data_IF_029809081378
#
_entry.id   IF_029809081378
#
_cell.length_a   1.000
_cell.length_b   1.000
_cell.length_c   1.000
_cell.angle_alpha   90.00
_cell.angle_beta   90.00
_cell.angle_gamma   90.00
#
_symmetry.space_group_name_H-M   'P 1'
#
loop_
_entity.id
_entity.type
_entity.pdbx_description
1 polymer ?
#
# COMPACT_ATOMS: atom_id res chain seq x y z
N UNK A 1 -23.90 3.07 -8.15
CA UNK A 1 -23.94 1.55 -7.59
C UNK A 1 -21.92 1.67 -8.03
N UNK A 2 -21.38 0.74 -7.31
CA UNK A 2 -20.31 0.61 -7.43
C UNK A 2 -19.83 -1.03 -7.04
N UNK A 3 -18.62 -1.74 -7.49
CA UNK A 3 -18.14 -2.52 -6.49
C UNK A 3 -16.96 -2.71 -6.45
N UNK A 4 -16.36 -3.33 -5.06
CA UNK A 4 -14.99 -3.91 -4.90
C UNK A 4 -14.54 -4.96 -5.06
N UNK A 5 -13.26 -5.27 -5.34
CA UNK A 5 -12.10 -6.54 -5.37
C UNK A 5 -11.59 -6.25 -4.52
N UNK A 6 -10.88 -7.08 -3.79
CA UNK A 6 -9.81 -7.36 -2.79
C UNK A 6 -8.62 -8.09 -3.38
N UNK A 7 -7.51 -7.93 -3.68
CA UNK A 7 -6.60 -8.27 -4.25
C UNK A 7 -5.64 -8.71 -4.18
N UNK A 8 -4.62 -9.59 -3.73
CA UNK A 8 -3.10 -9.81 -2.92
C UNK A 8 -2.61 -10.65 -3.37
N UNK A 9 -1.45 -11.41 -2.58
CA UNK A 9 -0.77 -12.65 -2.94
C UNK A 9 -1.10 -13.57 -1.14
N UNK A 10 -1.90 -12.78 -0.84
CA UNK A 10 -1.91 -13.43 0.55
C UNK A 10 -3.49 -12.91 1.13
N UNK A 11 -4.03 -13.94 2.31
CA UNK A 11 -5.00 -13.20 2.73
C UNK A 11 -4.88 -11.97 3.71
N UNK A 12 -5.69 -10.79 4.09
CA UNK A 12 -5.56 -9.58 4.34
C UNK A 12 -5.05 -9.06 5.62
N UNK A 13 -5.36 -10.38 6.28
CA UNK A 13 -4.98 -10.33 7.70
C UNK A 13 -3.29 -10.55 7.69
N UNK A 14 -2.87 -11.25 7.15
CA UNK A 14 -1.09 -10.62 6.85
C UNK A 14 -0.25 -10.09 5.57
N UNK A 15 -0.94 -9.54 4.78
CA UNK A 15 -0.32 -9.04 3.47
C UNK A 15 -1.10 -7.72 3.12
N UNK A 16 -0.77 -6.85 2.73
CA UNK A 16 -0.75 -5.66 1.85
C UNK A 16 -1.53 -5.95 0.27
N UNK A 17 -2.88 -5.70 0.23
CA UNK A 17 -3.77 -5.65 -0.61
C UNK A 17 -3.95 -4.71 -1.15
N UNK A 18 -4.29 -4.66 -2.50
CA UNK A 18 -5.31 -4.06 -3.63
C UNK A 18 -6.43 -3.85 -3.51
N UNK A 19 -7.37 -2.70 -3.45
CA UNK A 19 -8.51 -2.58 -3.26
C UNK A 19 -8.86 -1.84 -4.53
N UNK A 20 -9.37 -2.88 -5.44
CA UNK A 20 -9.75 -2.31 -6.57
C UNK A 20 -11.29 -1.93 -7.05
N UNK A 21 -11.50 -0.33 -6.62
CA UNK A 21 -13.06 -0.01 -6.84
C UNK A 21 -13.64 0.28 -8.31
N UNK A 22 -14.54 -0.04 -8.63
CA UNK A 22 -14.86 0.19 -10.11
C UNK A 22 -16.48 0.77 -9.65
N UNK A 23 -17.04 1.82 -10.12
CA UNK A 23 -17.62 2.58 -10.17
C UNK A 23 -18.41 2.93 -11.65
N UNK A 24 -19.55 1.93 -11.49
CA UNK A 24 -20.39 1.58 -12.55
C UNK A 24 -20.68 2.88 -13.86
N UNK A 25 -20.51 2.85 -14.57
CA UNK A 25 -20.57 4.44 -15.75
C UNK A 25 -19.61 4.89 -15.84
N UNK A 26 -18.71 4.61 -14.88
CA UNK A 26 -17.29 5.68 -14.87
C UNK A 26 -16.12 4.74 -15.73
N UNK A 27 -15.87 5.35 -16.89
CA UNK A 27 -14.71 4.42 -17.60
C UNK A 27 -13.27 4.65 -17.79
N UNK A 28 -12.87 5.70 -17.08
CA UNK A 28 -11.57 6.34 -16.67
C UNK A 28 -11.58 7.52 -15.47
N UNK A 29 -10.66 7.48 -14.95
CA UNK A 29 -10.12 8.19 -14.10
C UNK A 29 -9.16 8.94 -14.76
N UNK A 30 -8.63 9.99 -14.66
CA UNK A 30 -7.25 11.15 -14.97
C UNK A 30 -6.56 10.99 -13.44
N UNK A 31 -5.43 10.42 -13.76
CA UNK A 31 -4.10 9.59 -12.76
C UNK A 31 -3.87 11.65 -12.72
N UNK A 32 -3.09 12.13 -11.53
CA UNK A 32 -2.40 12.95 -11.07
C UNK A 32 -1.30 12.82 -11.01
N UNK A 33 0.02 13.27 -10.07
CA UNK A 33 1.10 12.76 -10.07
C UNK A 33 1.10 12.65 -8.50
N UNK A 34 0.13 12.37 -7.51
CA UNK A 34 -0.01 12.33 -6.23
C UNK A 34 0.85 10.63 -5.78
N UNK A 35 0.47 9.44 -6.61
CA UNK A 35 0.95 8.50 -6.70
C UNK A 35 2.08 8.05 -7.57
N UNK A 36 3.32 7.58 -7.05
CA UNK A 36 4.28 7.27 -7.04
C UNK A 36 4.59 5.65 -8.10
N UNK A 37 4.54 5.06 -7.39
CA UNK A 37 4.50 2.91 -7.77
C UNK A 37 3.80 2.60 -6.32
N UNK A 38 3.40 0.89 -6.12
CA UNK A 38 3.57 0.42 -5.92
C UNK A 38 4.31 -0.87 -6.44
N UNK A 39 5.72 -1.54 -4.98
CA UNK A 39 6.58 -2.10 -4.93
C UNK A 39 6.49 -3.49 -4.61
N UNK A 40 6.66 -4.30 -6.02
CA UNK A 40 6.27 -5.70 -6.06
C UNK A 40 8.20 -6.62 -5.77
N UNK A 41 8.21 -7.43 -4.65
CA UNK A 41 9.61 -8.22 -5.34
C UNK A 41 9.08 -9.56 -5.50
N UNK A 42 8.62 -10.19 -6.98
CA UNK A 42 8.23 -11.55 -7.08
C UNK A 42 8.92 -11.64 -8.70
N UNK A 43 9.78 -13.18 -7.96
CA UNK A 43 10.79 -13.29 -9.32
C UNK A 43 9.79 -13.94 -10.47
N UNK A 44 8.62 -14.69 -10.23
CA UNK A 44 7.85 -15.05 -11.29
C UNK A 44 7.05 -13.96 -11.93
N UNK A 45 6.38 -13.12 -11.57
CA UNK A 45 6.10 -11.90 -12.08
C UNK A 45 6.77 -11.27 -12.88
N UNK A 46 8.10 -11.14 -12.45
CA UNK A 46 8.94 -10.52 -13.09
C UNK A 46 9.54 -11.08 -14.47
N UNK A 47 9.44 -12.58 -14.56
CA UNK A 47 9.78 -13.34 -15.54
C UNK A 47 8.58 -13.13 -16.51
N UNK A 48 7.14 -13.44 -15.94
CA UNK A 48 6.05 -12.91 -16.90
C UNK A 48 6.20 -11.79 -17.22
N UNK A 49 6.10 -10.60 -16.85
CA UNK A 49 6.31 -9.54 -17.67
C UNK A 49 7.88 -9.46 -18.81
N UNK A 50 8.79 -10.44 -18.55
CA UNK A 50 9.32 -10.35 -19.59
C UNK A 50 9.62 -10.84 -20.97
N UNK A 51 9.08 -12.69 -20.46
CA UNK A 51 8.00 -13.26 -21.76
C UNK A 51 7.16 -12.43 -22.69
N UNK A 52 6.34 -11.13 -21.80
CA UNK A 52 5.11 -10.99 -22.42
C UNK A 52 5.45 -9.47 -22.76
N UNK A 53 6.80 -9.08 -22.49
CA UNK A 53 7.52 -7.71 -23.63
C UNK A 53 6.69 -7.06 -22.73
N UNK A 54 6.14 -7.09 -21.52
CA UNK A 54 5.73 -6.05 -20.70
C UNK A 54 6.40 -5.31 -19.69
N UNK A 55 6.40 -3.67 -19.67
CA UNK A 55 7.42 -2.73 -18.87
C UNK A 55 8.21 -2.37 -19.11
N UNK A 56 8.93 -1.68 -18.75
CA UNK A 56 10.61 -1.33 -19.22
C UNK A 56 11.23 -1.27 -18.22
N UNK A 57 12.51 -1.90 -17.68
CA UNK A 57 13.67 -2.03 -17.15
C UNK A 57 14.08 -0.45 -16.93
N UNK A 58 14.54 -0.14 -15.49
CA UNK A 58 14.52 1.15 -14.75
C UNK A 58 15.52 0.87 -14.25
N UNK A 59 16.46 -0.07 -13.75
CA UNK A 59 17.58 -0.49 -12.96
C UNK A 59 17.62 -2.06 -13.05
N UNK A 60 18.71 -2.66 -12.75
CA UNK A 60 19.17 -4.05 -12.99
C UNK A 60 18.05 -4.61 -12.36
N UNK A 61 17.27 -5.65 -12.97
CA UNK A 61 16.60 -6.00 -12.40
C UNK A 61 15.28 -6.16 -11.65
N UNK A 62 14.77 -4.36 -12.11
CA UNK A 62 14.00 -3.55 -11.44
C UNK A 62 13.11 -3.10 -12.98
N UNK A 63 11.62 -3.82 -12.63
CA UNK A 63 10.54 -3.37 -14.27
C UNK A 63 9.76 -2.52 -13.64
N UNK A 64 9.44 -1.44 -14.04
CA UNK A 64 8.19 -0.31 -13.84
C UNK A 64 7.31 -1.36 -14.92
N UNK A 65 5.89 -1.16 -14.71
CA UNK A 65 5.18 -2.05 -15.64
C UNK A 65 3.77 -0.90 -14.99
N UNK A 66 3.05 -0.35 -16.14
CA UNK A 66 1.36 0.05 -15.69
C UNK A 66 0.58 -0.83 -16.04
N UNK A 67 -0.74 -0.40 -14.56
CA UNK A 67 -2.09 -0.98 -15.09
C UNK A 67 -2.50 -0.69 -16.02
N UNK A 68 -4.02 -1.41 -16.63
CA UNK A 68 -4.90 -0.46 -17.43
C UNK A 68 -5.23 0.93 -17.34
N UNK A 69 -4.80 1.03 -16.43
CA UNK A 69 -5.52 2.85 -15.45
C UNK A 69 -4.39 3.41 -15.39
N UNK A 70 -3.39 3.00 -15.87
CA UNK A 70 -2.23 4.00 -15.41
C UNK A 70 -1.30 4.28 -14.48
N UNK A 71 -1.54 3.37 -13.33
CA UNK A 71 -0.61 3.08 -12.23
C UNK A 71 0.97 2.12 -12.37
N UNK A 72 1.91 2.81 -11.85
CA UNK A 72 3.13 2.16 -11.96
C UNK A 72 3.08 0.93 -11.07
N UNK A 73 3.59 -0.13 -11.30
CA UNK A 73 3.69 -1.73 -10.11
C UNK A 73 5.34 -1.51 -10.56
N UNK A 74 6.19 -1.20 -9.88
CA UNK A 74 7.77 -1.70 -9.61
C UNK A 74 7.71 -2.81 -9.32
N UNK A 75 8.20 -3.83 -10.12
CA UNK A 75 8.47 -4.97 -10.17
C UNK A 75 9.82 -5.75 -9.97
N UNK A 76 10.39 -5.92 -8.76
CA UNK A 76 11.76 -6.81 -8.95
C UNK A 76 12.10 -8.01 -8.97
N UNK A 77 13.09 -8.15 -9.23
CA UNK A 77 13.25 -9.86 -9.71
C UNK A 77 14.24 -10.53 -8.49
N UNK A 78 13.16 -10.69 -7.58
CA UNK A 78 13.59 -11.01 -6.09
C UNK A 78 12.41 -11.39 -5.21
N UNK A 79 12.29 -12.18 -4.60
CA UNK A 79 10.97 -12.66 -3.52
C UNK A 79 11.69 -11.93 -1.82
N UNK A 80 10.83 -11.82 -1.45
CA UNK A 80 10.62 -11.32 -0.25
C UNK A 80 11.12 -12.82 1.10
N UNK A 81 11.51 -11.87 1.95
CA UNK A 81 11.94 -12.97 2.76
C UNK A 81 10.51 -13.76 3.12
N UNK A 82 10.47 -14.85 3.97
CA UNK A 82 9.01 -15.35 4.13
C UNK A 82 8.32 -15.14 5.20
N UNK A 83 8.56 -14.31 5.90
CA UNK A 83 7.77 -13.46 6.77
C UNK A 83 6.91 -12.13 5.98
N UNK A 84 7.49 -11.42 4.83
CA UNK A 84 7.26 -10.60 4.24
C UNK A 84 5.94 -10.72 2.80
N UNK A 85 5.18 -10.14 2.99
CA UNK A 85 4.48 -9.77 1.92
C UNK A 85 4.90 -10.06 0.54
N UNK A 86 4.15 -9.70 -0.59
CA UNK A 86 4.98 -9.57 -2.02
C UNK A 86 5.06 -8.23 -2.36
N UNK A 87 3.69 -7.67 -1.94
CA UNK A 87 3.27 -6.09 -2.47
C UNK A 87 4.35 -5.51 -1.07
N UNK A 88 5.57 -5.21 -1.40
CA UNK A 88 6.56 -4.33 -0.25
C UNK A 88 6.40 -2.84 0.05
N UNK A 89 5.69 -2.16 -0.80
CA UNK A 89 6.24 -0.96 -0.73
C UNK A 89 5.25 -0.43 -1.46
N UNK A 90 4.37 1.51 -0.84
CA UNK A 90 3.86 1.94 -1.34
C UNK A 90 4.27 3.51 -1.31
N UNK A 91 5.23 4.07 -2.69
CA UNK A 91 5.67 5.19 -2.65
C UNK A 91 4.06 6.06 -3.04
N UNK A 92 4.21 7.35 -2.25
CA UNK A 92 3.38 8.70 -2.44
C UNK A 92 4.55 9.41 -2.87
N UNK A 93 3.78 10.83 -3.87
CA UNK A 93 4.65 12.01 -3.64
C UNK A 93 4.49 12.92 -2.58
N UNK A 94 5.25 13.88 -2.17
CA UNK A 94 5.24 15.20 -1.32
C UNK A 94 5.62 16.58 -1.54
N UNK A 95 5.49 17.24 -1.20
CA UNK A 95 5.44 18.36 -1.35
C UNK A 95 6.72 19.35 -0.42
N UNK A 96 6.74 18.10 0.67
CA UNK A 96 7.63 18.93 1.76
C UNK A 96 7.68 17.52 2.77
N UNK A 97 8.95 16.72 2.87
CA UNK A 97 9.53 15.56 3.67
C UNK A 97 9.38 15.99 5.08
N UNK A 98 9.61 17.17 5.74
CA UNK A 98 9.43 17.84 6.82
C UNK A 98 8.25 17.30 7.55
N UNK A 99 7.11 18.45 6.74
CA UNK A 99 6.22 18.38 7.13
C UNK A 99 5.62 17.05 7.28
N UNK A 100 5.61 16.40 6.03
CA UNK A 100 4.88 14.57 6.01
C UNK A 100 5.77 13.72 7.31
N UNK A 101 6.56 14.02 7.33
CA UNK A 101 7.46 13.83 8.51
C UNK A 101 7.10 13.90 10.22
N UNK A 102 6.35 15.11 10.13
CA UNK A 102 5.67 15.37 11.48
C UNK A 102 4.27 14.89 11.31
N UNK A 103 4.04 14.47 10.58
CA UNK A 103 2.46 14.21 10.12
C UNK A 103 2.80 12.61 10.38
N UNK A 104 3.53 11.67 9.61
CA UNK A 104 3.34 10.63 9.40
C UNK A 104 4.24 9.81 10.73
N UNK A 105 5.21 10.00 10.87
CA UNK A 105 6.21 9.72 12.10
C UNK A 105 5.95 10.51 13.68
N UNK A 106 5.54 11.70 13.54
CA UNK A 106 5.19 12.24 14.94
C UNK A 106 4.44 12.30 15.37
N UNK A 107 2.97 12.00 14.80
CA UNK A 107 1.85 12.02 14.48
C UNK A 107 1.20 10.86 14.74
N UNK A 108 1.90 9.92 13.49
CA UNK A 108 1.08 8.73 13.39
C UNK A 108 1.72 7.65 14.00
N UNK A 109 3.18 8.15 14.16
CA UNK A 109 3.92 6.56 15.23
C UNK A 109 4.89 5.90 14.26
N UNK A 110 4.72 6.03 12.81
CA UNK A 110 5.32 5.24 11.76
C UNK A 110 6.61 5.65 12.04
N UNK A 111 7.51 4.56 12.09
CA UNK A 111 9.01 4.19 12.07
C UNK A 111 10.08 4.61 10.91
N UNK A 112 10.69 5.85 11.15
CA UNK A 112 11.79 5.68 9.66
C UNK A 112 13.06 4.45 10.12
N UNK A 113 12.74 3.85 8.71
CA UNK A 113 13.41 2.67 8.56
C UNK A 113 14.86 3.37 7.29
N UNK A 114 14.70 4.24 6.29
CA UNK A 114 15.77 5.03 5.71
C UNK A 114 15.50 5.94 5.31
N UNK A 115 16.44 6.90 5.01
CA UNK A 115 16.47 8.26 3.91
C UNK A 115 16.98 9.06 3.16
N UNK A 116 17.08 9.56 2.13
CA UNK A 116 17.71 10.35 1.31
C UNK A 116 17.35 11.78 1.53
N UNK A 117 18.04 12.45 0.50
CA UNK A 117 17.77 13.68 0.01
C UNK A 117 16.78 14.08 -0.45
N UNK A 118 15.52 13.44 -1.39
CA UNK A 118 14.12 13.46 -1.63
C UNK A 118 13.57 12.72 -1.47
N UNK A 119 13.73 11.17 -0.59
CA UNK A 119 12.70 10.45 0.31
C UNK A 119 12.75 10.28 1.71
N UNK A 120 12.02 10.02 1.93
CA UNK A 120 12.30 9.24 3.35
C UNK A 120 11.15 7.52 3.26
N UNK A 121 11.47 6.57 4.25
CA UNK A 121 10.86 5.75 4.20
C UNK A 121 10.00 4.72 5.53
N UNK A 122 9.11 4.90 5.82
CA UNK A 122 8.70 4.73 6.92
C UNK A 122 8.23 3.45 7.04
N UNK A 123 7.54 2.90 8.34
CA UNK A 123 7.56 1.31 8.57
C UNK A 123 5.79 1.34 10.16
N UNK A 124 4.89 1.36 10.04
CA UNK A 124 4.28 0.84 10.75
C UNK A 124 4.55 -0.72 11.70
N UNK A 125 5.20 -1.36 11.02
CA UNK A 125 5.86 -3.00 11.98
C UNK A 125 6.72 -3.54 11.20
N UNK A 126 7.80 -4.32 12.08
CA UNK A 126 8.73 -5.37 11.51
C UNK A 126 8.45 -5.90 9.51
N UNK A 127 7.44 -6.25 9.83
CA UNK A 127 7.21 -7.01 8.57
C UNK A 127 5.87 -6.55 7.83
N UNK A 128 5.83 -5.20 7.60
CA UNK A 128 4.79 -4.37 7.17
C UNK A 128 4.91 -4.13 5.68
N UNK A 129 4.44 -3.82 4.63
CA UNK A 129 4.60 -2.92 3.59
C UNK A 129 5.05 -1.64 4.04
N UNK A 130 6.16 -1.52 3.42
CA UNK A 130 6.84 -0.03 3.87
C UNK A 130 6.25 1.06 3.08
N UNK A 131 6.22 2.83 3.63
CA UNK A 131 6.12 3.52 2.67
C UNK A 131 6.89 4.41 2.61
N UNK A 132 6.85 4.93 1.19
CA UNK A 132 8.04 5.68 0.61
C UNK A 132 7.06 7.16 0.41
N UNK A 133 8.20 8.00 1.01
CA UNK A 133 7.86 9.54 0.55
C UNK A 133 8.58 9.82 -0.08
N UNK A 134 8.32 10.48 -1.12
CA UNK A 134 9.45 11.08 -2.77
C UNK A 134 9.03 12.41 -2.80
N UNK A 135 10.20 13.40 -2.54
CA UNK A 135 9.89 14.84 -2.62
C UNK A 135 9.97 15.04 -4.16
N UNK A 136 8.63 15.64 -4.50
CA UNK A 136 8.26 16.62 -5.63
C UNK A 136 9.33 17.31 -5.92
N UNK A 137 9.94 17.71 -7.29
CA UNK A 137 10.74 18.81 -7.43
C UNK A 137 10.37 20.13 -6.61
N UNK A 138 11.14 21.35 -5.92
CA UNK A 138 10.78 22.50 -5.56
C UNK A 138 9.77 23.02 -6.28
N UNK A 139 8.50 23.64 -5.77
CA UNK A 139 7.58 24.20 -6.22
C UNK A 139 6.65 23.72 -7.07
N UNK A 140 6.91 22.16 -7.40
CA UNK A 140 5.73 21.36 -7.78
C UNK A 140 4.69 21.57 -6.96
N UNK A 141 3.41 21.14 -7.48
CA UNK A 141 2.27 20.79 -6.39
C UNK A 141 2.04 19.71 -6.88
N UNK A 142 1.24 18.98 -5.64
CA UNK A 142 0.39 17.74 -6.31
C UNK A 142 -0.96 18.08 -6.99
N UNK A 143 -1.13 17.08 -7.77
CA UNK A 143 -2.22 17.00 -8.78
C UNK A 143 -3.11 15.56 -8.02
N UNK A 144 -3.66 15.70 -7.39
CA UNK A 144 -4.24 14.14 -7.07
C UNK A 144 -5.37 13.67 -8.44
N UNK A 145 -5.72 14.72 -9.20
CA UNK A 145 -6.52 13.82 -10.70
C UNK A 145 -7.62 13.51 -9.84
N UNK A 146 -8.70 12.63 -10.77
CA UNK A 146 -9.48 12.21 -10.27
C UNK A 146 -9.44 10.24 -9.96
N UNK A 147 -7.89 9.98 -9.90
CA UNK A 147 -7.75 8.22 -10.01
C UNK A 147 -6.93 8.58 -8.73
N UNK A 148 -7.03 9.42 -7.73
CA UNK A 148 -6.12 9.28 -6.99
C UNK A 148 -7.00 8.03 -5.99
N UNK A 149 -6.07 7.24 -4.94
CA UNK A 149 -6.65 6.26 -3.83
C UNK A 149 -6.76 6.85 -2.24
N UNK A 150 -6.78 5.62 -1.43
CA UNK A 150 -6.28 5.78 -0.43
C UNK A 150 -5.82 4.45 0.13
N UNK A 151 -4.87 4.88 1.17
CA UNK A 151 -4.48 3.60 1.89
C UNK A 151 -5.02 3.51 3.39
N UNK A 152 -4.64 2.62 3.85
CA UNK A 152 -5.87 1.79 4.72
C UNK A 152 -5.08 1.23 5.85
N UNK A 153 -4.73 1.40 7.22
CA UNK A 153 -3.95 0.68 8.31
C UNK A 153 -5.23 0.10 9.11
N UNK A 154 -4.95 -0.55 9.95
CA UNK A 154 -5.75 -0.90 10.97
C UNK A 154 -4.99 -0.43 12.37
N UNK A 155 -5.85 -0.24 13.34
CA UNK A 155 -5.11 -0.19 14.61
C UNK A 155 -6.17 -0.51 16.02
N UNK A 156 -6.15 -0.99 17.02
CA UNK A 156 -7.10 -1.50 17.87
C UNK A 156 -8.46 -0.63 18.03
N UNK A 157 -9.91 -1.33 17.79
CA UNK A 157 -10.83 -0.24 17.77
C UNK A 157 -10.79 0.83 19.01
N UNK A 158 -10.38 0.45 19.71
CA UNK A 158 -10.46 1.59 21.34
C UNK A 158 -9.57 2.51 20.92
N UNK A 159 -8.82 2.73 20.09
CA UNK A 159 -7.71 3.69 19.77
C UNK A 159 -8.16 4.49 18.72
N UNK A 160 -9.07 4.49 17.79
CA UNK A 160 -9.77 5.38 16.69
C UNK A 160 -10.30 6.70 17.40
N UNK A 161 -10.55 6.79 18.39
CA UNK A 161 -11.43 7.76 19.15
C UNK A 161 -9.74 8.92 19.48
N UNK A 162 -9.10 8.65 20.04
CA UNK A 162 -7.96 8.83 20.22
C UNK A 162 -7.26 8.91 19.53
N UNK A 163 -6.69 8.24 18.98
CA UNK A 163 -6.17 9.36 17.24
C UNK A 163 -7.09 10.06 16.60
N UNK A 164 -8.37 10.22 16.16
CA UNK A 164 -8.52 11.32 15.90
C UNK A 164 -8.61 12.42 16.87
N UNK A 165 -9.18 12.38 17.65
CA UNK A 165 -8.84 13.54 18.98
C UNK A 165 -7.16 13.97 19.04
N UNK A 166 -6.06 13.01 18.73
CA UNK A 166 -4.69 13.22 18.67
C UNK A 166 -4.40 14.54 17.17
N UNK A 167 -4.65 13.49 16.09
CA UNK A 167 -4.74 14.50 14.94
C UNK A 167 -5.21 15.82 14.92
N UNK A 168 -6.27 16.15 15.36
CA UNK A 168 -7.16 17.32 15.74
C UNK A 168 -6.38 18.35 16.04
N UNK A 169 -5.78 17.39 17.45
CA UNK A 169 -5.26 18.53 18.34
C UNK A 169 -4.12 19.46 17.85
N UNK A 170 -3.31 18.60 16.70
CA UNK A 170 -2.02 18.78 16.24
C UNK A 170 -2.38 19.80 15.00
N UNK A 171 -3.85 20.10 14.97
CA UNK A 171 -3.91 21.04 13.31
C UNK A 171 -4.27 20.04 12.24
N UNK A 172 -4.35 19.12 11.91
CA UNK A 172 -4.03 17.85 10.93
C UNK A 172 -5.78 17.80 10.17
N UNK A 173 -6.17 17.51 9.42
CA UNK A 173 -7.28 17.09 8.70
C UNK A 173 -7.55 15.91 8.80
N UNK A 174 -8.98 15.98 9.38
CA UNK A 174 -9.86 14.51 9.59
C UNK A 174 -10.86 14.54 8.60
N UNK A 175 -11.04 14.03 7.68
CA UNK A 175 -11.94 13.73 6.45
C UNK A 175 -13.40 13.58 6.88
N UNK A 176 -13.46 12.32 7.24
CA UNK A 176 -14.63 11.68 7.76
C UNK A 176 -14.18 10.98 9.20
N UNK A 177 -14.62 11.91 10.60
CA UNK A 177 -15.08 11.71 11.53
C UNK A 177 -15.54 10.44 11.64
N UNK A 178 -15.19 9.65 13.01
CA UNK A 178 -14.95 8.21 13.95
C UNK A 178 -16.59 8.09 13.39
N UNK A 179 -16.79 6.84 12.21
CA UNK A 179 -18.43 6.87 11.41
C UNK A 179 -18.00 4.80 11.40
N UNK A 180 -19.29 4.12 11.96
CA UNK A 180 -19.74 2.61 11.22
C UNK A 180 -19.49 2.56 9.75
N UNK A 181 -19.63 1.44 8.99
CA UNK A 181 -19.64 1.19 8.02
C UNK A 181 -19.97 0.32 7.89
N UNK A 182 -21.25 -0.56 7.44
CA UNK A 182 -21.81 -1.37 7.10
C UNK A 182 -21.20 -1.98 5.62
N UNK A 183 -21.17 -3.73 5.68
CA UNK A 183 -20.59 -4.22 4.42
C UNK A 183 -22.15 -5.08 4.57
N UNK A 184 -22.95 -5.83 3.18
CA UNK A 184 -23.86 -6.68 3.30
C UNK A 184 -23.42 -8.18 3.70
N UNK A 185 -23.76 -8.77 4.43
CA UNK A 185 -23.52 -9.89 4.81
C UNK A 185 -22.24 -10.31 5.40
N UNK A 186 -21.50 -8.94 5.82
CA UNK A 186 -20.26 -8.78 6.41
C UNK A 186 -20.28 -7.90 8.01
N UNK A 187 -18.94 -8.40 8.68
CA UNK A 187 -18.78 -7.51 10.02
C UNK A 187 -19.00 -6.03 9.91
N UNK A 188 -19.76 -5.16 10.21
CA UNK A 188 -19.52 -3.88 10.46
C UNK A 188 -18.40 -3.30 11.50
N UNK A 189 -17.49 -2.22 10.44
CA UNK A 189 -16.42 -2.03 10.95
C UNK A 189 -16.30 -0.30 11.30
N UNK A 190 -15.77 0.45 12.18
CA UNK A 190 -15.73 1.14 12.76
C UNK A 190 -14.17 1.91 11.72
N UNK A 191 -14.03 3.22 11.22
CA UNK A 191 -13.21 3.93 10.41
C UNK A 191 -13.47 5.46 10.76
N UNK A 192 -12.35 5.50 10.87
CA UNK A 192 -12.13 7.13 10.80
C UNK A 192 -10.88 7.77 9.20
N UNK A 193 -11.31 8.60 8.83
CA UNK A 193 -10.70 9.24 7.57
C UNK A 193 -9.55 10.58 7.73
N UNK A 194 -8.77 10.39 7.90
CA UNK A 194 -7.65 11.60 7.56
C UNK A 194 -7.03 11.82 6.31
N UNK A 195 -6.85 13.21 6.07
CA UNK A 195 -5.74 13.47 5.22
C UNK A 195 -4.37 14.10 5.52
N UNK A 196 -2.94 13.88 4.80
CA UNK A 196 -1.92 14.09 5.62
C UNK A 196 -1.46 15.64 4.26
N UNK A 197 -0.97 16.31 5.30
CA UNK A 197 -0.37 17.60 4.91
C UNK A 197 -0.57 17.92 3.03
N UNK A 198 -0.63 16.47 2.26
CA UNK A 198 0.00 16.43 0.79
C UNK A 198 -1.52 16.76 0.44
N UNK A 199 -2.58 15.63 0.77
CA UNK A 199 -3.95 15.93 0.88
C UNK A 199 -4.15 14.26 0.66
N UNK A 200 -3.10 13.31 0.74
CA UNK A 200 -3.47 12.01 0.49
C UNK A 200 -4.23 11.12 1.39
N UNK A 201 -5.29 10.25 1.41
CA UNK A 201 -6.15 10.31 2.22
C UNK A 201 -5.66 8.64 2.43
N UNK A 202 -6.38 8.79 3.86
CA UNK A 202 -5.63 7.94 4.92
C UNK A 202 -6.76 7.33 6.09
N UNK A 203 -7.39 5.74 5.53
CA UNK A 203 -7.92 5.29 6.43
C UNK A 203 -7.57 4.39 7.73
N UNK A 204 -7.90 4.56 8.59
CA UNK A 204 -7.79 4.40 9.81
C UNK A 204 -9.05 3.01 10.19
N UNK A 205 -8.74 1.58 9.76
CA UNK A 205 -9.93 1.02 10.56
C UNK A 205 -9.53 0.24 11.54
N UNK A 206 -10.65 0.08 12.55
CA UNK A 206 -11.13 -0.70 13.74
C UNK A 206 -10.46 -2.62 13.45
N UNK A 207 -9.30 -3.09 14.01
CA UNK A 207 -8.71 -4.11 13.76
C UNK A 207 -9.33 -5.33 13.81
N UNK A 208 -10.41 -5.36 15.01
CA UNK A 208 -11.14 -6.68 15.50
C UNK A 208 -11.92 -6.96 14.69
N UNK A 209 -12.38 -6.08 13.85
CA UNK A 209 -14.20 -5.79 13.17
C UNK A 209 -13.52 -6.07 11.59
N UNK A 210 -12.49 -5.79 11.23
CA UNK A 210 -11.71 -5.80 9.87
C UNK A 210 -11.25 -6.96 9.65
N UNK A 211 -10.64 -7.46 10.80
CA UNK A 211 -10.21 -9.32 10.62
C UNK A 211 -11.59 -10.01 10.25
N UNK A 212 -12.99 -9.56 10.76
CA UNK A 212 -13.97 -10.47 10.17
C UNK A 212 -14.14 -10.01 9.09
N UNK A 213 -14.51 -8.99 8.50
CA UNK A 213 -14.70 -8.19 7.20
C UNK A 213 -14.36 -8.97 5.86
N UNK A 214 -12.46 -8.64 6.93
CA UNK A 214 -11.84 -9.14 5.70
C UNK A 214 -11.57 -10.51 5.46
N UNK A 215 -12.20 -11.95 5.78
CA UNK A 215 -12.01 -12.95 5.57
C UNK A 215 -11.76 -13.76 4.43
N UNK A 216 -10.90 -14.36 3.73
CA UNK A 216 -10.86 -14.75 2.48
C UNK A 216 -12.25 -15.41 2.08
N UNK A 217 -12.85 -15.37 0.65
CA UNK A 217 -13.56 -15.75 -0.07
C UNK A 217 -13.11 -17.03 -0.84
N UNK A 218 -13.27 -18.36 -0.34
CA UNK A 218 -12.21 -19.38 -1.02
C UNK A 218 -12.61 -19.36 -2.19
N UNK A 219 -14.41 -19.03 -2.68
CA UNK A 219 -15.29 -18.90 -3.96
C UNK A 219 -14.38 -17.93 -4.95
N UNK A 220 -13.56 -16.95 -4.49
CA UNK A 220 -13.34 -15.61 -5.41
C UNK A 220 -13.08 -15.92 -6.60
N UNK A 221 -11.68 -16.76 -6.11
CA UNK A 221 -10.88 -17.16 -8.10
C UNK A 221 -12.02 -17.63 -8.99
N UNK A 222 -12.83 -18.80 -8.91
CA UNK A 222 -13.76 -19.73 -9.52
C UNK A 222 -14.78 -18.67 -10.16
N UNK A 223 -15.20 -17.53 -9.33
CA UNK A 223 -16.06 -16.34 -9.30
C UNK A 223 -15.18 -15.44 -10.33
N UNK A 224 -14.19 -15.24 -10.13
CA UNK A 224 -13.25 -14.28 -11.23
C UNK A 224 -13.63 -14.87 -12.09
N UNK A 225 -12.96 -16.03 -12.34
CA UNK A 225 -12.56 -16.64 -13.57
C UNK A 225 -14.43 -16.81 -14.49
N UNK A 226 -15.20 -16.92 -13.86
CA UNK A 226 -16.19 -17.13 -14.54
C UNK A 226 -16.80 -15.92 -15.22
N UNK A 227 -16.50 -14.66 -14.08
CA UNK A 227 -16.93 -13.32 -14.51
C UNK A 227 -15.92 -12.95 -16.01
N UNK A 228 -14.60 -13.02 -15.65
CA UNK A 228 -14.12 -13.01 -17.37
C UNK A 228 -14.27 -13.58 -18.17
N UNK A 229 -15.07 -14.67 -18.06
CA UNK A 229 -15.42 -15.93 -18.86
C UNK A 229 -16.41 -15.70 -20.10
N UNK A 230 -17.70 -15.08 -19.23
CA UNK A 230 -18.85 -14.57 -19.21
C UNK A 230 -18.34 -12.93 -19.52
N UNK A 231 -17.66 -11.63 -19.66
CA UNK A 231 -17.20 -10.70 -19.88
C UNK A 231 -17.96 -10.26 -21.49
N UNK A 232 -18.44 -9.30 -21.74
CA UNK A 232 -19.28 -9.12 -22.90
C UNK A 232 -18.91 -7.19 -22.81
N UNK A 233 -17.60 -6.49 -21.66
CA UNK A 233 -17.65 -5.82 -21.61
C UNK A 233 -16.65 -4.70 -22.82
N UNK A 234 -16.24 -5.33 -24.02
CA UNK A 234 -15.74 -5.05 -25.11
C UNK A 234 -16.85 -5.08 -26.37
N UNK A 235 -17.64 -5.46 -26.30
CA UNK A 235 -19.13 -5.84 -27.18
C UNK A 235 -19.81 -4.44 -26.42
N UNK A 236 -20.18 -4.14 -25.61
CA UNK A 236 -20.51 -3.53 -24.98
C UNK A 236 -20.21 -1.79 -24.78
N UNK A 237 -18.41 -1.99 -25.38
CA UNK A 237 -17.77 -0.64 -25.20
C UNK A 237 -17.83 -0.16 -26.83
N UNK A 238 -17.71 -1.25 -27.29
CA UNK A 238 -17.92 -1.41 -28.98
C UNK A 238 -19.01 -0.39 -29.44
N UNK A 239 -20.32 -0.94 -28.85
CA UNK A 239 -21.47 -0.30 -29.10
C UNK A 239 -21.86 1.23 -28.67
N UNK A 240 -21.08 1.76 -27.89
CA UNK A 240 -21.20 2.53 -27.05
C UNK A 240 -20.44 3.73 -27.44
N UNK A 241 -19.34 3.52 -28.13
CA UNK A 241 -18.34 4.12 -29.34
C UNK A 241 -18.96 4.25 -30.95
N UNK A 242 -19.86 3.44 -31.37
CA UNK A 242 -20.71 3.83 -32.45
C UNK A 242 -21.70 4.53 -32.15
N UNK A 243 -21.58 5.78 -33.33
CA UNK A 243 -22.32 6.96 -33.71
C UNK A 243 -24.00 6.77 -33.29
N UNK A 244 -24.59 6.99 -32.56
CA UNK A 244 -26.11 7.14 -33.45
C UNK A 244 -26.51 8.09 -34.25
N UNK A 245 -26.85 7.27 -35.45
CA UNK A 245 -27.70 8.01 -36.76
C UNK A 245 -26.07 8.82 -37.76
N UNK A 246 -26.34 7.23 -38.50
CA UNK A 246 -26.54 8.09 -39.97
C UNK A 246 -26.30 6.83 -41.07
N UNK A 247 -27.53 7.16 -41.67
CA UNK A 247 -28.38 5.75 -42.52
C UNK A 247 -27.62 6.00 -43.77
N UNK A 248 -27.21 4.47 -44.18
CA UNK A 248 -26.68 3.69 -45.54
C UNK A 248 -25.97 4.61 -46.16
N UNK A 249 -24.85 4.26 -46.75
CA UNK A 249 -24.48 4.28 -47.98
C UNK A 249 -23.66 3.43 -48.21
N UNK A 250 -23.80 2.04 -48.91
CA UNK A 250 -23.14 1.05 -49.55
C UNK A 250 -22.11 2.06 -50.46
N UNK A 251 -20.48 1.49 -50.32
CA UNK A 251 -19.66 1.64 -50.98
C UNK A 251 -18.17 0.18 -50.59
N UNK A 252 -18.71 -0.73 -51.82
CA UNK A 252 -17.80 -1.90 -51.92
C UNK A 252 -15.88 -1.24 -51.65
N UNK A 253 -15.36 -1.51 -51.32
CA UNK A 253 -14.18 -2.16 -51.61
C UNK A 253 -13.21 -3.13 -50.71
N UNK A 254 -12.96 -3.90 -52.26
CA UNK A 254 -11.83 -5.08 -52.21
C UNK A 254 -11.54 -5.88 -51.32
N UNK A 255 -11.72 -7.07 -52.19
CA UNK A 255 -11.85 -8.48 -51.29
C UNK A 255 -10.11 -8.87 -51.60
N UNK A 256 -9.42 -8.91 -50.41
CA UNK A 256 -8.36 -9.91 -50.71
C UNK A 256 -8.22 -10.73 -49.46
N UNK A 257 -8.43 -11.79 -49.77
CA UNK A 257 -8.45 -13.14 -48.70
C UNK A 257 -7.06 -13.77 -48.83
N UNK A 258 -6.56 -14.40 -47.80
CA UNK A 258 -5.74 -15.34 -47.08
C UNK A 258 -4.77 -14.79 -45.89
N UNK A 259 -5.21 -15.61 -44.89
CA UNK A 259 -5.18 -17.16 -44.94
C UNK A 259 -5.14 -17.16 -43.16
N UNK A 260 -6.42 -17.75 -42.98
CA UNK A 260 -6.56 -18.41 -41.20
C UNK A 260 -5.33 -19.41 -41.05
N UNK A 261 -4.90 -19.26 -40.07
CA UNK A 261 -4.02 -20.28 -39.70
C UNK A 261 -4.88 -20.74 -38.10
N UNK A 262 -5.17 -22.44 -38.40
CA UNK A 262 -5.59 -23.05 -37.22
C UNK A 262 -4.70 -23.05 -36.05
N UNK A 263 -5.36 -23.13 -34.93
CA UNK A 263 -4.91 -22.75 -34.11
C UNK A 263 -4.43 -24.19 -33.76
N UNK A 264 -3.01 -24.29 -33.16
CA UNK A 264 -1.76 -26.10 -33.18
C UNK A 264 -2.67 -26.46 -31.41
N UNK A 265 -2.79 -27.53 -31.40
CA UNK A 265 -3.18 -28.56 -30.27
C UNK A 265 -2.97 -27.85 -29.23
N UNK A 266 -3.76 -28.42 -28.19
CA UNK A 266 -4.02 -28.59 -26.94
C UNK A 266 -2.40 -29.22 -25.92
N UNK A 267 -1.64 -28.44 -25.18
CA UNK A 267 -1.13 -28.82 -24.09
C UNK A 267 -1.28 -29.69 -23.34
N UNK A 268 -0.60 -30.91 -23.59
CA UNK A 268 -0.83 -32.27 -22.90
C UNK A 268 -0.49 -32.56 -21.62
N UNK A 269 -1.24 -33.13 -21.43
CA UNK A 269 -1.53 -33.62 -19.91
C UNK A 269 -0.10 -33.90 -19.14
N UNK A 270 0.09 -33.69 -18.02
CA UNK A 270 1.01 -33.93 -17.14
C UNK A 270 1.53 -35.60 -17.10
N UNK A 271 2.66 -35.92 -17.37
CA UNK A 271 2.60 -37.44 -17.14
C UNK A 271 3.43 -37.55 -16.13
N UNK A 272 2.61 -38.59 -15.02
CA UNK A 272 2.78 -38.78 -13.72
C UNK A 272 4.17 -39.48 -13.51
N UNK A 273 5.44 -39.17 -12.99
CA UNK A 273 6.42 -39.57 -12.57
C UNK A 273 6.59 -41.20 -12.57
N UNK A 274 7.01 -41.96 -13.08
CA UNK A 274 7.03 -43.57 -12.81
C UNK A 274 8.22 -44.17 -11.80
N UNK A 275 8.32 -44.04 -10.53
CA UNK A 275 9.40 -44.34 -9.91
C UNK A 275 9.15 -44.34 -8.72
N UNK A 276 9.26 -45.40 -7.73
CA UNK A 276 8.92 -45.53 -6.00
C UNK A 276 10.15 -44.59 -5.95
N UNK A 277 9.95 -44.36 -4.18
CA UNK A 277 11.31 -43.29 -3.77
C UNK A 277 12.10 -44.36 -3.18
N UNK A 278 13.66 -44.16 -3.18
CA UNK A 278 14.63 -44.16 -3.02
C UNK A 278 14.42 -44.39 -1.51
N UNK A 279 14.51 -45.80 -0.50
CA UNK A 279 14.64 -45.50 1.16
C UNK A 279 16.07 -44.77 1.73
N UNK A 280 15.69 -43.95 2.52
CA UNK A 280 16.58 -43.14 2.85
C UNK A 280 16.98 -44.46 4.30
N UNK A 281 18.30 -44.36 4.18
CA UNK A 281 18.93 -45.17 5.13
C UNK A 281 19.12 -44.29 6.66
N UNK A 282 18.57 -45.49 7.60
CA UNK A 282 18.47 -44.93 8.90
C UNK A 282 19.68 -44.51 9.49
N UNK A 283 20.57 -42.90 10.04
CA UNK A 283 21.24 -43.14 11.05
C UNK A 283 21.63 -44.26 12.09
N UNK A 284 22.28 -45.31 12.04
CA UNK A 284 22.44 -45.81 13.79
C UNK A 284 23.72 -44.68 14.52
N UNK A 285 23.01 -44.61 15.07
CA UNK A 285 23.57 -43.59 16.82
C UNK A 285 23.45 -42.52 17.10
N UNK A 286 23.27 -42.63 18.95
CA UNK A 286 22.63 -41.58 19.58
C UNK A 286 23.42 -39.89 19.26
N UNK A 287 22.60 -38.73 19.58
CA UNK A 287 23.28 -38.12 19.43
C UNK A 287 24.29 -37.11 21.06
N UNK A 288 25.66 -37.28 20.67
CA UNK A 288 26.56 -36.78 22.20
C UNK A 288 26.17 -35.65 22.94
N UNK A 289 26.21 -35.53 24.09
CA UNK A 289 25.83 -34.31 25.28
C UNK A 289 26.62 -33.28 24.59
N UNK A 290 25.94 -32.25 24.27
CA UNK A 290 26.93 -31.02 24.09
C UNK A 290 26.91 -30.17 25.61
N UNK A 291 28.10 -30.22 26.14
CA UNK A 291 28.50 -29.52 27.26
C UNK A 291 28.49 -27.78 27.37
N UNK A 292 27.82 -27.32 28.29
CA UNK A 292 26.98 -26.25 29.46
C UNK A 292 28.58 -24.99 28.99
N UNK A 293 28.55 -24.21 28.16
CA UNK A 293 28.84 -22.79 28.82
C UNK A 293 28.26 -21.84 29.88
N UNK A 294 28.92 -21.42 30.99
CA UNK A 294 28.41 -21.07 32.16
C UNK A 294 28.83 -19.44 31.84
N UNK A 295 27.83 -18.94 32.19
CA UNK A 295 27.61 -17.12 32.73
C UNK A 295 26.30 -16.66 32.41
N UNK A 296 25.37 -16.13 33.08
CA UNK A 296 24.41 -15.05 32.85
C UNK A 296 24.80 -13.86 33.13
N UNK A 297 23.92 -12.79 32.15
CA UNK A 297 23.59 -11.65 32.67
C UNK A 297 23.61 -11.00 33.27
N UNK A 298 23.63 -10.55 35.02
CA UNK A 298 23.06 -9.67 35.70
C UNK A 298 21.81 -8.50 34.86
N UNK A 299 20.55 -8.80 35.62
CA UNK A 299 19.83 -7.68 35.27
C UNK A 299 20.33 -6.20 35.91
N UNK A 300 20.03 -5.23 34.87
CA UNK A 300 19.88 -3.77 35.74
C UNK A 300 19.15 -3.30 36.06
N UNK A 301 19.03 -3.35 37.37
CA UNK A 301 17.68 -2.39 38.21
C UNK A 301 17.74 -1.04 37.76
N UNK A 302 16.43 -0.37 37.81
CA UNK A 302 16.20 0.81 38.01
C UNK A 302 16.83 1.78 39.01
N UNK A 303 16.95 3.38 38.85
CA UNK A 303 17.17 4.25 39.95
C UNK A 303 15.86 4.60 39.93
N UNK A 304 15.42 4.58 41.41
CA UNK A 304 14.53 5.34 41.73
C UNK A 304 15.41 6.11 43.15
N UNK A 305 15.62 7.61 42.90
CA UNK A 305 15.34 8.34 43.98
C UNK A 305 15.19 9.91 43.66
N UNK A 306 14.24 10.29 44.44
CA UNK A 306 13.81 11.43 43.98
C UNK A 306 14.63 11.85 45.61
N UNK A 307 15.41 13.47 45.47
CA UNK A 307 14.95 14.05 46.88
C UNK A 307 14.33 15.58 46.84
N UNK A 308 13.48 16.28 47.85
CA UNK A 308 12.41 17.13 47.71
C UNK A 308 12.84 18.72 47.53
N UNK A 309 11.78 19.28 47.90
CA UNK A 309 11.14 20.28 46.83
C UNK A 309 12.18 21.64 48.03
N UNK A 310 12.53 22.50 47.38
CA UNK A 310 12.95 23.81 47.90
C UNK A 310 12.38 24.91 46.52
N UNK A 311 11.89 25.84 47.52
CA UNK A 311 10.70 27.00 47.22
C UNK A 311 11.65 27.99 46.02
N UNK A 312 10.13 28.60 45.23
CA UNK A 312 10.48 30.10 44.84
C UNK A 312 10.91 31.13 45.58
N UNK A 313 11.65 32.33 44.46
CA UNK A 313 11.84 33.34 44.54
C UNK A 313 10.76 33.98 43.42
N UNK A 314 10.57 35.23 43.72
CA UNK A 314 9.60 35.90 42.55
C UNK A 314 10.66 37.30 41.81
N UNK A 315 9.62 37.12 40.71
CA UNK A 315 9.96 37.99 39.67
C UNK A 315 10.52 39.51 40.29
N UNK A 316 11.09 40.36 39.13
CA UNK A 316 12.38 41.26 39.01
C UNK A 316 11.86 42.61 39.52
N UNK A 317 12.90 43.39 39.80
CA UNK A 317 13.20 44.45 40.07
C UNK A 317 12.80 45.91 38.76
N UNK A 318 12.41 46.63 38.79
CA UNK A 318 11.96 47.62 37.87
C UNK A 318 13.23 48.61 37.46
N UNK A 319 13.63 49.31 36.47
CA UNK A 319 14.25 50.50 36.14
C UNK A 319 14.70 51.42 36.42
N UNK A 320 15.93 50.82 36.31
CA UNK A 320 16.81 52.65 36.75
C UNK A 320 16.95 53.39 35.43
N UNK A 321 15.70 54.97 35.22
CA UNK A 321 15.94 55.77 34.34
C UNK A 321 17.19 56.70 34.41
N UNK A 322 17.95 56.49 33.08
CA UNK A 322 18.54 57.12 33.03
C UNK A 322 17.69 58.89 32.77
N UNK A 323 18.71 60.27 33.24
CA UNK A 323 17.97 61.78 33.16
C UNK A 323 19.13 62.28 31.84
N UNK A 324 18.53 62.71 30.70
CA UNK A 324 19.87 63.40 29.87
C UNK A 324 19.65 64.69 31.00
N UNK A 325 21.21 65.26 31.08
CA UNK A 325 21.60 66.08 30.95
C UNK A 325 22.18 66.83 29.66
N UNK A 326 21.75 68.03 28.90
CA UNK A 326 21.66 68.63 27.88
C UNK A 326 21.36 70.11 27.41
N UNK A 327 21.33 70.63 28.15
CA UNK A 327 20.81 72.41 27.22
C UNK A 327 22.00 72.76 26.53
N UNK A 328 21.96 73.20 24.98
CA UNK A 328 22.20 74.23 24.96
C UNK A 328 20.94 74.25 23.13
#
# INVERSE_FOLDING_TARGET
MWSKSMLGYGPEDTNFVLELTYNYGVAAYKLGNDFGYLKIRNRVAYANLEERSLGTEVEFNVRDVRSPDGHTFRVLNEDPREDVGYVTSLCLHVTDLDCSLAFWADTLGFLEIDKGDDFVVLSCGADQATLRLAQLPAGAAIDHGTGYGRVAYSCPTGELRSLQEEVQSRGHKVLTPLVSLDTPGKATVQVVILADPDGHEICFVGDEEFRQLSQPDDNAGVALTQACAKDGSREWLGRKRAPEGAPGSLLAAGAATAAAAKPASQPAAAAKPTSPPAAAAKPDSPPAAAAKPASSPAAAAKPASSPAAAAKPASPPAAAAAKPAGSK
#
